data_IF_093659010887
#
_entry.id   IF_093659010887
#
_cell.length_a   1.000
_cell.length_b   1.000
_cell.length_c   1.000
_cell.angle_alpha   90.00
_cell.angle_beta   90.00
_cell.angle_gamma   90.00
#
_symmetry.space_group_name_H-M   'P 1'
#
loop_
_entity.id
_entity.type
_entity.pdbx_description
1 polymer ?
#
# COMPACT_ATOMS: atom_id res chain seq x y z
N UNK A 1 29.11 -22.02 -29.75
CA UNK A 1 27.72 -21.37 -29.48
C UNK A 1 26.92 -21.94 -28.07
N UNK A 2 27.20 -21.19 -27.12
CA UNK A 2 27.24 -21.45 -25.79
C UNK A 2 25.55 -21.27 -25.27
N UNK A 3 25.39 -22.39 -25.12
CA UNK A 3 23.79 -22.15 -24.79
C UNK A 3 23.42 -22.27 -23.34
N UNK A 4 24.73 -21.88 -22.48
CA UNK A 4 24.36 -22.06 -20.94
C UNK A 4 24.23 -20.75 -20.31
N UNK A 5 23.49 -19.64 -20.50
CA UNK A 5 23.11 -18.51 -19.84
C UNK A 5 22.00 -18.00 -19.37
N UNK A 6 20.85 -18.85 -20.25
CA UNK A 6 19.31 -18.49 -19.89
C UNK A 6 19.04 -19.35 -18.82
N UNK A 7 19.21 -19.99 -17.64
CA UNK A 7 18.72 -21.16 -16.83
C UNK A 7 18.21 -20.35 -15.69
N UNK A 8 19.16 -19.52 -14.77
CA UNK A 8 19.66 -18.48 -13.38
C UNK A 8 18.84 -17.49 -13.47
N UNK A 9 17.83 -16.86 -14.18
CA UNK A 9 16.98 -15.56 -13.41
C UNK A 9 15.79 -16.53 -12.76
N UNK A 10 16.51 -16.22 -10.96
CA UNK A 10 15.10 -16.30 -10.04
C UNK A 10 13.64 -15.87 -11.06
N UNK A 11 12.57 -16.52 -11.91
CA UNK A 11 11.72 -16.05 -11.71
C UNK A 11 11.16 -15.71 -10.77
N UNK A 12 11.57 -14.63 -10.02
CA UNK A 12 11.01 -13.88 -8.88
C UNK A 12 9.01 -13.92 -8.78
N UNK A 13 8.38 -14.82 -8.43
CA UNK A 13 7.76 -15.02 -8.29
C UNK A 13 6.60 -13.47 -8.17
N UNK A 14 6.18 -13.22 -9.33
CA UNK A 14 4.55 -11.89 -9.31
C UNK A 14 4.22 -13.23 -7.99
N UNK A 15 3.79 -12.44 -7.52
CA UNK A 15 2.75 -13.12 -6.17
C UNK A 15 1.47 -13.52 -6.42
N UNK A 16 0.66 -14.16 -6.47
CA UNK A 16 -0.84 -14.66 -6.85
C UNK A 16 -1.24 -13.77 -6.99
N UNK A 17 -1.44 -12.47 -7.03
CA UNK A 17 -2.25 -11.61 -7.48
C UNK A 17 -1.76 -10.84 -8.31
N UNK A 18 -2.63 -10.38 -9.29
CA UNK A 18 -2.37 -9.68 -11.42
C UNK A 18 -1.66 -8.09 -10.67
N UNK A 19 -1.16 -7.75 -11.40
CA UNK A 19 -0.81 -6.23 -11.45
C UNK A 19 -1.67 -5.00 -11.40
N UNK A 20 -2.90 -5.51 -12.02
CA UNK A 20 -4.62 -5.04 -11.66
C UNK A 20 -4.60 -5.72 -10.38
N UNK A 21 -5.01 -6.33 -9.47
CA UNK A 21 -5.52 -6.16 -8.26
C UNK A 21 -4.62 -6.29 -7.41
N UNK A 22 -3.09 -5.69 -7.47
CA UNK A 22 -2.25 -4.99 -6.47
C UNK A 22 -2.61 -3.78 -6.52
N UNK A 23 -2.78 -3.46 -8.12
CA UNK A 23 -3.24 -1.47 -8.22
C UNK A 23 -4.61 -1.26 -8.10
N UNK A 24 -5.39 -2.39 -7.66
CA UNK A 24 -7.37 -2.34 -7.41
C UNK A 24 -6.46 -1.92 -5.44
N UNK A 25 -5.76 -2.85 -4.76
CA UNK A 25 -6.02 -2.78 -3.83
C UNK A 25 -5.00 -2.07 -2.97
N UNK A 26 -3.78 -1.31 -3.88
CA UNK A 26 -3.46 0.25 -3.33
C UNK A 26 -4.62 1.21 -3.64
N UNK A 27 -5.25 1.19 -4.26
CA UNK A 27 -6.24 2.29 -4.45
C UNK A 27 -6.94 2.29 -3.30
N UNK A 28 -7.63 1.12 -3.13
CA UNK A 28 -8.87 0.74 -2.27
C UNK A 28 -8.46 1.05 -0.95
N UNK A 29 -6.97 0.47 -0.50
CA UNK A 29 -6.04 0.93 0.99
C UNK A 29 -6.44 2.59 1.05
N UNK A 30 -5.76 3.75 -0.06
CA UNK A 30 -5.49 5.15 0.36
C UNK A 30 -6.89 5.34 0.37
N UNK A 31 -7.96 4.96 -0.35
CA UNK A 31 -9.04 5.48 -0.06
C UNK A 31 -9.72 5.46 1.01
N UNK A 32 -9.67 4.23 1.39
CA UNK A 32 -9.85 3.92 3.27
C UNK A 32 -8.96 4.42 4.08
N UNK A 33 -8.07 4.69 4.12
CA UNK A 33 -7.21 5.84 5.37
C UNK A 33 -7.63 7.21 4.91
N UNK A 34 -8.02 7.67 3.81
CA UNK A 34 -8.22 8.91 3.64
C UNK A 34 -10.18 8.92 4.52
N UNK A 35 -10.80 7.93 4.12
CA UNK A 35 -11.89 8.29 5.14
C UNK A 35 -11.79 7.62 6.59
N UNK A 36 -10.93 7.03 6.91
CA UNK A 36 -10.59 7.17 8.53
C UNK A 36 -9.79 8.44 8.68
N UNK A 37 -8.93 8.92 8.17
CA UNK A 37 -8.65 10.29 8.38
C UNK A 37 -9.86 11.36 8.88
N UNK A 38 -10.79 11.22 7.64
CA UNK A 38 -11.31 12.17 7.60
C UNK A 38 -12.62 11.88 8.96
N UNK A 39 -13.07 10.75 9.12
CA UNK A 39 -13.59 10.48 10.85
C UNK A 39 -13.05 10.71 11.78
N UNK A 40 -12.07 10.48 11.81
CA UNK A 40 -11.03 10.75 12.73
C UNK A 40 -11.31 12.30 13.01
N UNK A 41 -11.00 13.11 12.23
CA UNK A 41 -10.60 14.43 12.45
C UNK A 41 -12.22 14.90 12.91
N UNK A 42 -13.52 14.47 12.18
CA UNK A 42 -14.79 14.58 13.09
C UNK A 42 -14.70 14.53 14.18
N UNK A 43 -14.50 13.56 14.35
CA UNK A 43 -14.72 13.11 16.22
C UNK A 43 -13.59 13.40 16.76
N UNK A 44 -12.76 14.02 16.85
CA UNK A 44 -11.40 14.98 17.42
C UNK A 44 -12.40 16.33 17.21
N UNK A 45 -12.60 17.00 16.60
CA UNK A 45 -13.82 18.15 16.49
C UNK A 45 -14.70 17.88 17.03
N UNK A 46 -15.19 16.65 17.56
CA UNK A 46 -16.33 16.80 19.02
C UNK A 46 -15.58 16.46 19.91
N UNK A 47 -14.46 16.53 20.04
CA UNK A 47 -13.91 16.14 21.86
C UNK A 47 -13.61 14.48 21.86
N UNK A 48 -14.01 13.76 21.36
CA UNK A 48 -14.00 12.48 21.20
C UNK A 48 -11.99 12.40 21.74
N UNK A 49 -11.62 11.54 22.34
CA UNK A 49 -10.14 10.81 23.06
C UNK A 49 -10.24 9.89 21.54
N UNK A 50 -11.00 8.81 20.31
CA UNK A 50 -10.65 8.64 19.69
C UNK A 50 -10.77 8.77 18.44
N UNK A 51 -10.85 10.46 18.34
CA UNK A 51 -10.54 11.26 16.92
C UNK A 51 -8.89 11.32 16.83
N UNK A 52 -8.48 11.77 17.64
CA UNK A 52 -6.95 11.73 17.64
C UNK A 52 -6.61 10.51 17.42
N UNK A 53 -6.70 9.47 17.97
CA UNK A 53 -5.98 8.13 17.74
C UNK A 53 -6.27 7.30 16.17
N UNK A 54 -8.02 7.73 15.64
CA UNK A 54 -7.80 7.35 14.62
C UNK A 54 -7.25 8.08 13.84
N UNK A 55 -7.15 9.44 13.34
CA UNK A 55 -6.16 10.13 12.50
C UNK A 55 -4.99 9.61 12.35
N UNK A 56 -4.18 9.33 13.77
CA UNK A 56 -2.86 8.91 14.22
C UNK A 56 -2.74 7.57 13.19
N UNK A 57 -3.75 6.81 13.51
CA UNK A 57 -3.36 5.15 12.63
C UNK A 57 -4.08 5.81 11.00
N UNK A 58 -4.84 6.32 10.51
CA UNK A 58 -5.02 6.86 8.89
C UNK A 58 -3.81 7.56 8.83
N UNK A 59 -3.17 8.42 9.43
CA UNK A 59 -1.73 9.01 8.71
C UNK A 59 -0.51 7.96 8.57
N UNK A 60 -0.65 6.89 10.02
CA UNK A 60 0.27 5.62 9.98
C UNK A 60 0.03 4.91 8.29
N UNK A 61 -1.03 4.66 8.18
CA UNK A 61 -1.24 3.92 6.96
C UNK A 61 -1.25 4.57 5.65
N UNK A 62 -0.97 5.89 5.45
CA UNK A 62 -0.65 7.10 4.76
C UNK A 62 0.88 6.71 4.37
N UNK A 63 1.61 6.70 5.75
CA UNK A 63 3.09 6.60 5.73
C UNK A 63 3.71 5.26 5.09
N UNK A 64 2.96 4.14 5.44
CA UNK A 64 3.41 2.85 4.98
C UNK A 64 3.01 2.54 3.73
N UNK A 65 1.75 2.96 3.02
CA UNK A 65 1.25 3.19 1.54
C UNK A 65 2.68 3.69 0.51
N UNK A 66 2.67 5.07 1.26
CA UNK A 66 3.99 6.03 0.45
C UNK A 66 5.00 5.20 0.28
N UNK A 67 5.89 4.42 1.47
CA UNK A 67 6.62 3.74 1.38
C UNK A 67 6.59 2.32 0.72
N UNK A 68 5.15 1.26 0.65
CA UNK A 68 5.35 0.40 -0.11
C UNK A 68 5.05 0.76 -1.32
N UNK A 69 4.46 1.37 -1.66
CA UNK A 69 3.94 1.60 -3.49
C UNK A 69 4.99 1.89 -4.05
N UNK A 70 6.63 2.92 -3.54
CA UNK A 70 7.46 3.02 -4.59
C UNK A 70 8.37 1.82 -4.94
N UNK A 71 8.69 0.91 -3.63
CA UNK A 71 9.51 -0.25 -3.24
C UNK A 71 8.75 -1.42 -4.49
N UNK A 72 7.28 -1.03 -4.19
CA UNK A 72 6.40 -2.41 -4.99
C UNK A 72 7.02 -1.55 -6.84
N UNK A 73 6.78 -0.57 -7.16
CA UNK A 73 6.74 -0.11 -8.33
C UNK A 73 8.49 -0.05 -8.80
N UNK A 74 9.56 -0.04 -8.02
CA UNK A 74 10.76 0.00 -8.31
C UNK A 74 11.17 -2.13 -8.29
N UNK A 75 10.18 -2.81 -8.15
CA UNK A 75 10.15 -4.11 -7.98
C UNK A 75 9.90 -4.44 -9.75
N UNK A 76 8.94 -3.75 -10.14
CA UNK A 76 7.83 -3.88 -11.48
C UNK A 76 7.20 -4.96 -10.67
N UNK A 77 6.32 -4.68 -9.55
CA UNK A 77 5.44 -5.63 -8.85
C UNK A 77 3.89 -4.77 -8.77
N UNK A 78 3.86 -3.93 -9.17
CA UNK A 78 2.62 -2.35 -9.68
C UNK A 78 2.99 -2.11 -10.79
#
# INVERSE_FOLDING_TARGET
MDIRRTVNEPTRSAGPYSRFQMRALAVTSAVLSVVIIVWGLILAAQGDSRGGKAVAIGVAVVLVLVVAIPYGVRKGRL
#
